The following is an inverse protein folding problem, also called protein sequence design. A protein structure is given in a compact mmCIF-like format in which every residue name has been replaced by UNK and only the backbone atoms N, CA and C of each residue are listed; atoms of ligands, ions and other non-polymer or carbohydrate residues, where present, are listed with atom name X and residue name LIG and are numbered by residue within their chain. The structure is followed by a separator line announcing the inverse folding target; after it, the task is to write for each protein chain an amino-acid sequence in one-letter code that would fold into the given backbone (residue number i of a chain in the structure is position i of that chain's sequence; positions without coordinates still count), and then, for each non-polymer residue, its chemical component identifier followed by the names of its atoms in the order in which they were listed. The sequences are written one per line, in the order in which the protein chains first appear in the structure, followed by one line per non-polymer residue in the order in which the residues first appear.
data_IF_018507630244
#
_entry.id   IF_018507630244
#
_cell.length_a   1.000
_cell.length_b   1.000
_cell.length_c   1.000
_cell.angle_alpha   90.00
_cell.angle_beta   90.00
_cell.angle_gamma   90.00
#
_symmetry.space_group_name_H-M   'P 1'
#
loop_
_entity.id
_entity.type
_entity.pdbx_description
1 polymer ?
#
# COMPACT_ATOMS: atom_id res chain seq x y z
N UNK A 1 13.69 63.79 -25.41
CA UNK A 1 14.90 63.35 -26.02
C UNK A 1 15.31 62.38 -24.64
N UNK A 2 15.01 62.51 -24.00
CA UNK A 2 15.50 61.81 -22.87
C UNK A 2 14.99 61.00 -22.06
N UNK A 3 13.40 61.37 -22.13
CA UNK A 3 12.43 60.10 -21.58
C UNK A 3 12.10 59.13 -21.83
N UNK A 4 12.04 59.15 -23.49
CA UNK A 4 12.47 57.84 -24.52
C UNK A 4 13.20 56.90 -24.10
N UNK A 5 14.23 57.05 -23.66
CA UNK A 5 15.45 56.25 -23.28
C UNK A 5 15.23 55.90 -21.64
N UNK A 6 14.59 56.02 -21.20
CA UNK A 6 14.30 55.50 -19.45
C UNK A 6 13.09 54.66 -19.86
N UNK A 7 11.86 55.25 -20.66
CA UNK A 7 10.82 54.18 -20.80
C UNK A 7 11.35 52.65 -21.52
N UNK A 8 12.27 52.79 -22.28
CA UNK A 8 12.89 51.26 -22.75
C UNK A 8 13.70 50.58 -21.76
N UNK A 9 14.74 51.60 -21.10
CA UNK A 9 15.69 51.10 -20.25
C UNK A 9 14.65 50.30 -18.71
N UNK A 10 13.78 50.87 -18.47
CA UNK A 10 12.74 49.98 -17.99
C UNK A 10 11.85 48.90 -18.49
N UNK A 11 11.30 48.75 -19.64
CA UNK A 11 10.79 48.03 -20.16
C UNK A 11 11.59 46.80 -20.42
N UNK A 12 12.94 47.29 -20.80
CA UNK A 12 13.92 46.10 -21.19
C UNK A 12 14.12 45.09 -19.57
N UNK A 13 14.63 46.33 -18.55
CA UNK A 13 14.38 45.27 -16.83
C UNK A 13 13.38 44.92 -16.74
N UNK A 14 12.21 45.74 -16.76
CA UNK A 14 11.06 44.43 -16.37
C UNK A 14 10.76 43.16 -17.79
N UNK A 15 10.77 43.13 -18.56
CA UNK A 15 11.08 42.19 -19.67
C UNK A 15 12.23 40.85 -19.14
N UNK A 16 13.53 41.07 -19.01
CA UNK A 16 14.38 40.35 -18.16
C UNK A 16 13.92 40.26 -16.84
N UNK A 17 13.30 40.61 -15.48
CA UNK A 17 12.86 40.12 -14.79
C UNK A 17 11.65 38.92 -14.61
N UNK A 18 10.85 38.98 -15.87
CA UNK A 18 9.91 38.53 -16.05
C UNK A 18 10.17 37.21 -16.52
N UNK A 19 10.93 37.35 -17.97
CA UNK A 19 11.86 35.95 -17.93
C UNK A 19 13.03 34.82 -17.08
N UNK A 20 13.12 35.75 -16.12
CA UNK A 20 13.92 34.80 -15.02
C UNK A 20 12.79 34.14 -14.16
N UNK A 21 12.09 35.13 -14.11
CA UNK A 21 11.00 34.35 -12.61
C UNK A 21 10.32 33.39 -13.37
N UNK A 22 9.91 33.31 -14.99
CA UNK A 22 9.55 32.12 -16.07
C UNK A 22 10.22 31.25 -16.01
N UNK A 23 11.64 31.27 -15.82
CA UNK A 23 12.64 30.02 -16.02
C UNK A 23 12.51 29.51 -15.18
N UNK A 24 12.62 30.52 -13.63
CA UNK A 24 12.54 30.29 -11.74
C UNK A 24 11.99 28.93 -11.96
N UNK A 25 10.52 29.42 -11.88
CA UNK A 25 9.24 28.75 -11.73
C UNK A 25 9.09 27.53 -13.01
N UNK A 26 9.46 27.58 -14.10
CA UNK A 26 10.04 26.06 -15.05
C UNK A 26 10.45 25.43 -13.98
N UNK A 27 12.14 25.90 -13.41
CA UNK A 27 13.12 24.80 -12.65
C UNK A 27 12.30 24.44 -11.90
N UNK A 28 11.28 24.81 -10.43
CA UNK A 28 10.44 24.63 -9.75
C UNK A 28 9.81 23.08 -10.03
N UNK A 29 8.89 23.74 -11.04
CA UNK A 29 7.78 22.49 -11.55
C UNK A 29 8.64 21.50 -12.07
N UNK A 30 9.76 21.34 -12.87
CA UNK A 30 11.05 20.48 -12.83
C UNK A 30 10.99 19.54 -11.90
N UNK A 31 12.02 20.23 -10.87
CA UNK A 31 12.43 19.58 -9.50
C UNK A 31 10.97 18.80 -8.86
N UNK A 32 9.84 19.57 -8.88
CA UNK A 32 8.52 18.68 -8.10
C UNK A 32 7.86 17.69 -9.19
N UNK A 33 7.95 17.61 -10.63
CA UNK A 33 7.43 16.94 -11.11
C UNK A 33 8.24 16.42 -12.04
N UNK A 34 9.26 16.08 -12.23
CA UNK A 34 10.52 15.03 -12.53
C UNK A 34 10.16 13.26 -11.94
N UNK A 35 10.90 12.45 -12.52
CA UNK A 35 10.33 11.12 -12.31
C UNK A 35 11.20 10.88 -10.88
N UNK A 36 12.53 11.59 -10.22
CA UNK A 36 13.20 11.62 -9.31
C UNK A 36 12.76 12.89 -8.06
N UNK A 37 11.30 13.60 -8.49
CA UNK A 37 11.27 14.40 -8.06
C UNK A 37 10.67 14.35 -6.42
N UNK A 38 10.36 15.29 -5.58
CA UNK A 38 9.73 15.55 -4.46
C UNK A 38 8.63 14.25 -4.51
N UNK A 39 7.66 15.00 -5.04
CA UNK A 39 6.11 13.92 -5.03
C UNK A 39 6.69 12.52 -5.28
N UNK A 40 7.62 12.04 -5.99
CA UNK A 40 7.38 10.57 -6.44
C UNK A 40 8.09 9.71 -4.87
N UNK A 41 8.99 10.61 -4.69
CA UNK A 41 9.70 10.14 -3.02
C UNK A 41 8.59 9.80 -2.08
N UNK A 42 7.81 10.85 -2.00
CA UNK A 42 6.74 10.84 -1.34
C UNK A 42 5.48 9.58 -1.25
N UNK A 43 5.29 9.67 -2.49
CA UNK A 43 4.44 8.42 -3.28
C UNK A 43 5.12 6.71 -3.04
N UNK A 44 7.05 6.28 -3.01
CA UNK A 44 7.29 5.48 -3.02
C UNK A 44 7.44 5.08 -1.50
N UNK A 45 7.92 6.15 -0.79
CA UNK A 45 7.59 6.13 0.43
C UNK A 45 6.73 5.57 1.23
N UNK A 46 5.26 5.72 0.90
CA UNK A 46 4.07 5.53 1.28
C UNK A 46 3.61 3.99 0.78
N UNK A 47 4.11 3.94 -0.65
CA UNK A 47 3.63 2.39 -0.99
C UNK A 47 4.77 1.46 -0.14
N UNK A 48 6.19 1.66 -0.39
CA UNK A 48 7.20 0.96 0.68
C UNK A 48 6.19 0.52 2.17
N UNK A 49 5.83 1.54 3.01
CA UNK A 49 4.94 1.18 4.29
C UNK A 49 3.69 0.76 4.18
N UNK A 50 2.88 0.81 2.85
CA UNK A 50 1.63 -0.05 2.99
C UNK A 50 2.33 -1.82 2.63
N UNK A 51 3.62 -1.55 2.15
CA UNK A 51 4.08 -3.52 1.62
C UNK A 51 4.80 -3.55 2.95
N UNK A 52 5.62 -3.21 3.40
CA UNK A 52 5.61 -3.40 5.03
C UNK A 52 4.84 -3.83 5.68
N UNK A 53 4.16 -2.72 6.02
CA UNK A 53 2.14 -3.75 6.68
C UNK A 53 2.26 -4.82 6.08
N UNK A 54 1.69 -5.12 4.88
CA UNK A 54 0.93 -5.92 4.32
C UNK A 54 2.21 -7.17 4.79
N UNK A 55 3.46 -7.40 4.21
CA UNK A 55 4.46 -8.26 4.97
C UNK A 55 4.04 -8.46 6.03
N UNK A 56 3.99 -7.69 6.93
CA UNK A 56 3.68 -8.24 8.49
C UNK A 56 2.46 -8.62 8.83
N UNK A 57 1.23 -8.39 8.11
CA UNK A 57 0.14 -9.06 8.27
C UNK A 57 0.33 -10.30 7.70
N UNK A 58 0.87 -10.61 6.52
CA UNK A 58 1.04 -12.15 5.58
C UNK A 58 1.97 -13.12 7.10
N UNK A 59 2.46 -12.55 7.53
CA UNK A 59 3.35 -12.97 8.23
C UNK A 59 2.80 -13.24 9.98
N UNK A 60 1.71 -12.92 10.15
CA UNK A 60 1.54 -13.36 11.25
C UNK A 60 -0.15 -14.13 11.05
N UNK A 61 -0.65 -14.36 9.58
CA UNK A 61 -1.51 -15.03 8.72
C UNK A 61 -0.26 -16.24 8.85
N UNK A 62 0.71 -16.56 8.77
CA UNK A 62 1.58 -17.99 8.60
C UNK A 62 1.48 -18.13 9.26
N UNK A 63 1.86 -17.29 10.34
CA UNK A 63 2.19 -18.08 12.14
C UNK A 63 0.85 -18.98 12.56
N UNK A 64 -0.47 -18.22 12.73
CA UNK A 64 -1.88 -18.71 12.99
C UNK A 64 -1.59 -19.69 11.91
N UNK A 65 -1.71 -19.73 10.85
CA UNK A 65 -2.10 -21.40 9.89
C UNK A 65 -0.97 -22.17 10.52
N UNK A 66 0.32 -22.07 10.60
CA UNK A 66 0.96 -23.04 11.28
C UNK A 66 0.83 -23.34 12.82
N UNK A 67 0.23 -22.88 13.66
CA UNK A 67 -0.40 -23.71 14.92
C UNK A 67 -1.44 -23.94 14.82
N UNK A 68 -2.27 -23.78 13.83
CA UNK A 68 -3.47 -24.60 13.26
C UNK A 68 -3.03 -26.10 12.78
N UNK A 69 -2.08 -25.75 11.74
CA UNK A 69 -1.64 -27.15 11.20
C UNK A 69 -1.18 -27.90 12.49
N UNK A 70 -0.13 -27.36 13.77
CA UNK A 70 0.26 -28.26 14.28
C UNK A 70 -0.53 -28.47 15.69
N UNK A 71 -1.79 -27.69 15.73
CA UNK A 71 -3.27 -28.15 17.01
C UNK A 71 -4.05 -29.78 16.21
N UNK A 72 -3.98 -29.36 14.38
CA UNK A 72 -4.71 -30.39 13.77
C UNK A 72 -3.25 -31.68 13.81
N UNK A 73 -2.33 -31.74 13.90
CA UNK A 73 -1.34 -32.67 13.34
C UNK A 73 -0.85 -33.37 14.89
N UNK A 74 -0.79 -32.62 15.97
CA UNK A 74 -0.21 -33.14 17.12
C UNK A 74 -1.08 -33.87 18.33
N UNK A 75 -2.21 -33.85 18.08
CA UNK A 75 -3.42 -34.74 18.89
C UNK A 75 -4.21 -35.80 17.47
N UNK A 76 -4.18 -36.93 17.87
CA UNK A 76 -5.46 -37.51 16.58
C UNK A 76 -7.06 -37.13 17.41
N UNK A 77 -7.19 -37.23 18.82
CA UNK A 77 -8.53 -36.67 19.39
C UNK A 77 -9.04 -35.25 18.61
N UNK A 78 -8.43 -33.94 18.50
CA UNK A 78 -8.34 -32.89 17.71
C UNK A 78 -8.81 -33.26 16.68
N UNK A 79 -8.31 -34.14 15.31
CA UNK A 79 -8.68 -34.38 14.15
C UNK A 79 -9.79 -35.09 14.34
N UNK A 80 -9.86 -36.24 15.02
CA UNK A 80 -11.32 -37.42 15.31
C UNK A 80 -12.65 -35.97 15.40
N UNK A 81 -12.05 -35.21 16.59
CA UNK A 81 -13.29 -34.21 16.83
C UNK A 81 -13.71 -33.08 15.84
N UNK A 82 -12.73 -32.67 14.93
CA UNK A 82 -13.30 -31.56 14.05
C UNK A 82 -13.60 -32.22 12.59
N UNK A 83 -13.16 -33.57 12.31
CA UNK A 83 -13.67 -34.49 11.26
C UNK A 83 -15.67 -34.65 11.80
N UNK A 84 -16.02 -35.12 13.05
CA UNK A 84 -16.67 -35.62 13.69
C UNK A 84 -17.93 -34.34 13.19
N UNK A 85 -17.51 -33.09 13.79
CA UNK A 85 -18.07 -32.08 14.44
C UNK A 85 -18.33 -31.06 13.34
N UNK A 86 -17.07 -30.79 12.34
CA UNK A 86 -17.26 -30.11 11.17
C UNK A 86 -17.66 -30.26 9.91
N UNK A 87 -16.51 -31.93 9.71
CA UNK A 87 -17.18 -32.57 8.28
C UNK A 87 -18.30 -33.70 8.19
N UNK A 88 -19.10 -33.78 9.64
CA UNK A 88 -19.97 -35.27 9.48
C UNK A 88 -19.31 -36.49 9.11
N UNK A 89 -17.88 -36.78 9.02
CA UNK A 89 -17.16 -38.03 8.63
C UNK A 89 -17.47 -38.94 9.87
N UNK A 90 -17.48 -40.22 9.19
CA UNK A 90 -17.99 -41.30 10.33
C UNK A 90 -17.36 -42.49 10.70
N UNK A 91 -16.61 -43.17 11.15
CA UNK A 91 -16.07 -45.07 10.92
C UNK A 91 -17.32 -45.83 10.24
N UNK A 92 -16.08 -46.83 9.55
CA UNK A 92 -17.10 -47.64 8.88
C UNK A 92 -18.10 -48.24 9.77
N UNK A 93 -19.22 -48.34 9.66
CA UNK A 93 -20.27 -49.05 10.83
C UNK A 93 -20.93 -48.02 11.96
N UNK A 94 -20.51 -46.66 12.14
CA UNK A 94 -21.32 -45.63 12.65
C UNK A 94 -22.67 -45.03 11.46
N UNK A 95 -23.91 -44.56 12.58
CA UNK A 95 -24.55 -43.85 11.48
C UNK A 95 -25.02 -42.72 11.92
N UNK A 96 -25.13 -41.89 11.32
CA UNK A 96 -25.07 -40.05 11.35
C UNK A 96 -26.31 -39.72 11.50
N UNK A 97 -27.00 -39.52 12.58
CA UNK A 97 -28.76 -38.85 13.22
C UNK A 97 -28.31 -37.36 13.07
N UNK A 98 -29.08 -36.57 11.87
CA UNK A 98 -29.44 -35.20 11.86
C UNK A 98 -30.61 -35.23 12.36
N UNK A 99 -31.16 -34.49 13.57
CA UNK A 99 -32.00 -34.15 14.35
C UNK A 99 -32.66 -32.98 14.29
N UNK A 100 -33.78 -32.70 13.21
CA UNK A 100 -34.44 -31.59 13.07
C UNK A 100 -34.88 -30.65 14.55
N UNK A 101 -34.89 -29.81 14.71
CA UNK A 101 -35.39 -28.95 15.53
C UNK A 101 -37.03 -28.74 15.34
N UNK A 102 -37.93 -28.82 16.33
CA UNK A 102 -39.20 -29.27 16.36
C UNK A 102 -39.97 -27.86 15.70
#
# INVERSE_FOLDING_TARGET
MKIRNIEKFIRRLHVRNVIILIAGALIIVYFLFDERGLIQRIKLSAERSSLEKRIEALQNENRELKDEINKLQGSNEEIERIAREKYFMRRNGEEIYKIKPK
#
